data_IF_799873123368
#
_entry.id   IF_799873123368
#
_cell.length_a   1.000
_cell.length_b   1.000
_cell.length_c   1.000
_cell.angle_alpha   90.00
_cell.angle_beta   90.00
_cell.angle_gamma   90.00
#
_symmetry.space_group_name_H-M   'P 1'
#
loop_
_entity.id
_entity.type
_entity.pdbx_description
1 polymer ?
#
# COMPACT_ATOMS: atom_id res chain seq x y z
N UNK A 1 -11.16 2.37 19.08
CA UNK A 1 -12.46 2.11 18.05
C UNK A 1 -11.54 2.66 16.75
N UNK A 2 -11.79 1.87 15.91
CA UNK A 2 -11.35 2.42 13.80
C UNK A 2 -12.04 2.53 13.11
N UNK A 3 -11.79 3.47 12.37
CA UNK A 3 -12.72 3.98 10.87
C UNK A 3 -11.88 3.75 9.83
N UNK A 4 -12.60 3.11 8.81
CA UNK A 4 -12.35 3.51 7.47
C UNK A 4 -12.75 5.46 7.01
N UNK A 5 -11.11 6.03 6.68
CA UNK A 5 -11.45 7.56 6.51
C UNK A 5 -11.51 7.17 5.09
N UNK A 6 -12.27 8.75 4.70
CA UNK A 6 -12.50 8.57 3.57
C UNK A 6 -11.93 10.27 3.06
N UNK A 7 -11.01 10.15 2.48
CA UNK A 7 -10.36 11.58 1.55
C UNK A 7 -11.13 11.75 0.25
N UNK A 8 -11.85 12.80 -0.69
CA UNK A 8 -12.06 13.03 -1.73
C UNK A 8 -11.20 14.28 -2.37
N UNK A 9 -9.78 14.39 -2.90
CA UNK A 9 -9.63 15.29 -3.58
C UNK A 9 -10.09 15.99 -4.75
N UNK A 10 -10.44 17.24 -4.94
CA UNK A 10 -11.03 17.73 -6.22
C UNK A 10 -9.70 18.49 -7.22
N UNK A 11 -9.07 17.91 -8.20
CA UNK A 11 -8.56 18.91 -8.86
C UNK A 11 -8.74 19.29 -10.16
N UNK A 12 -8.92 20.48 -10.22
CA UNK A 12 -8.96 21.14 -11.44
C UNK A 12 -8.39 21.17 -12.61
N UNK A 13 -8.61 21.12 -13.81
CA UNK A 13 -7.31 20.57 -14.80
C UNK A 13 -8.12 21.73 -15.99
N UNK A 14 -7.23 22.36 -17.12
CA UNK A 14 -7.40 22.90 -17.88
C UNK A 14 -8.19 24.30 -17.46
N UNK A 15 -7.73 24.75 -16.62
CA UNK A 15 -8.75 26.13 -16.56
C UNK A 15 -9.88 26.21 -15.85
N UNK A 16 -10.46 25.03 -15.15
CA UNK A 16 -11.47 24.70 -14.80
C UNK A 16 -12.36 24.53 -15.71
N UNK A 17 -11.76 23.42 -16.84
CA UNK A 17 -12.57 22.92 -17.53
C UNK A 17 -13.04 21.15 -17.27
N UNK A 18 -12.28 20.77 -16.72
CA UNK A 18 -12.77 19.86 -15.85
C UNK A 18 -12.29 19.21 -14.76
N UNK A 19 -13.22 18.99 -13.84
CA UNK A 19 -12.61 18.47 -12.69
C UNK A 19 -12.33 17.46 -12.28
N UNK A 20 -11.39 16.78 -12.01
CA UNK A 20 -10.88 15.36 -11.32
C UNK A 20 -11.09 15.12 -9.87
N UNK A 21 -12.38 14.36 -9.29
CA UNK A 21 -12.08 14.21 -8.23
C UNK A 21 -11.43 12.49 -8.35
N UNK A 22 -10.75 12.38 -7.22
CA UNK A 22 -9.96 11.07 -6.30
C UNK A 22 -9.98 11.00 -5.37
N UNK A 23 -11.00 9.88 -5.02
CA UNK A 23 -11.05 9.28 -3.69
C UNK A 23 -9.83 8.65 -3.18
N UNK A 24 -9.65 8.96 -1.89
CA UNK A 24 -8.87 7.77 -1.00
C UNK A 24 -9.69 7.18 -0.21
N UNK A 25 -9.55 6.05 -0.04
CA UNK A 25 -9.91 5.46 1.53
C UNK A 25 -8.92 5.38 2.70
N UNK A 26 -8.63 5.28 3.57
CA UNK A 26 -7.35 4.69 4.22
C UNK A 26 -7.71 4.37 5.56
N UNK A 27 -7.20 3.41 6.19
CA UNK A 27 -7.47 2.97 7.57
C UNK A 27 -6.11 2.89 8.56
N UNK A 28 -6.72 3.44 9.54
CA UNK A 28 -5.50 4.09 10.45
C UNK A 28 -5.03 3.18 11.35
N UNK A 29 -4.14 2.24 11.46
CA UNK A 29 -3.47 1.48 12.37
C UNK A 29 -3.36 1.57 13.57
N UNK A 30 -4.02 1.38 14.63
CA UNK A 30 -3.26 1.67 15.97
C UNK A 30 -2.64 1.14 16.18
N UNK A 31 -1.60 2.21 17.57
CA UNK A 31 -0.34 2.54 17.87
C UNK A 31 -0.01 1.07 18.57
N UNK A 32 -0.86 0.39 19.20
CA UNK A 32 -0.23 -1.35 19.47
C UNK A 32 0.24 -2.39 18.35
N UNK A 33 0.05 -1.66 17.08
CA UNK A 33 0.50 -2.99 16.26
C UNK A 33 1.39 -2.44 15.69
N UNK A 34 2.01 -1.15 15.95
CA UNK A 34 3.19 -0.19 15.21
C UNK A 34 4.49 -1.21 15.36
N UNK A 35 4.85 -1.80 16.94
CA UNK A 35 6.15 -2.26 16.32
C UNK A 35 6.15 -3.72 15.46
N UNK A 36 4.94 -4.42 14.93
CA UNK A 36 4.38 -5.40 14.26
C UNK A 36 4.84 -4.86 12.54
N UNK A 37 4.06 -4.29 12.71
CA UNK A 37 3.99 -3.25 10.90
C UNK A 37 5.10 -1.93 10.54
N UNK A 38 6.05 -1.92 11.54
CA UNK A 38 7.12 -1.22 11.22
C UNK A 38 7.89 -1.79 10.36
N UNK A 39 8.44 -3.03 10.66
CA UNK A 39 9.32 -3.91 9.53
C UNK A 39 8.75 -4.08 8.13
N UNK A 40 7.38 -3.95 7.77
CA UNK A 40 6.84 -4.53 6.62
C UNK A 40 6.84 -3.22 5.63
N UNK A 41 6.86 -1.88 6.30
CA UNK A 41 6.31 -0.70 5.57
C UNK A 41 7.08 -0.58 4.07
N UNK A 42 8.11 -1.22 4.00
CA UNK A 42 8.76 -1.07 2.34
C UNK A 42 8.71 -2.20 1.66
N UNK A 43 7.45 -3.20 1.98
CA UNK A 43 7.34 -4.15 1.81
C UNK A 43 6.22 -4.32 0.57
N UNK A 44 6.13 -4.77 -0.62
CA UNK A 44 4.91 -4.31 -1.41
C UNK A 44 3.87 -6.00 -0.96
N UNK A 45 2.93 -6.02 -0.76
CA UNK A 45 1.62 -7.09 -0.32
C UNK A 45 1.11 -6.66 -1.62
N UNK A 46 0.39 -7.66 -2.00
CA UNK A 46 -0.77 -8.28 -2.39
C UNK A 46 -1.84 -8.30 -1.28
N UNK A 47 -3.14 -7.47 -1.63
CA UNK A 47 -4.06 -7.38 -0.73
C UNK A 47 -5.43 -8.31 -1.16
N UNK A 48 -5.73 -8.80 0.04
CA UNK A 48 -7.38 -9.59 -0.63
C UNK A 48 -8.27 -9.19 0.54
N UNK A 49 -9.60 -8.74 0.50
CA UNK A 49 -10.77 -8.13 0.63
C UNK A 49 -11.64 -8.83 1.00
N UNK A 50 -12.22 -9.83 2.01
CA UNK A 50 -13.43 -10.93 2.30
C UNK A 50 -14.44 -10.13 3.61
N UNK A 51 -15.40 -10.53 3.49
CA UNK A 51 -16.06 -10.65 4.01
C UNK A 51 -16.95 -11.81 4.83
N UNK A 52 -16.22 -11.79 5.86
CA UNK A 52 -16.75 -13.17 7.09
C UNK A 52 -17.59 -12.78 8.07
N UNK A 53 -19.06 -13.14 7.74
CA UNK A 53 -20.31 -12.66 8.55
C UNK A 53 -20.54 -11.21 8.69
N UNK A 54 -19.78 -11.17 9.88
CA UNK A 54 -19.83 -9.32 10.27
C UNK A 54 -18.61 -8.85 10.34
N UNK A 55 -17.66 -9.24 10.04
CA UNK A 55 -16.23 -9.08 10.25
C UNK A 55 -15.55 -8.48 8.73
N UNK A 56 -14.86 -7.31 8.54
CA UNK A 56 -13.90 -7.37 7.77
C UNK A 56 -12.44 -7.74 7.74
N UNK A 57 -12.39 -8.69 7.00
CA UNK A 57 -10.83 -9.60 6.58
C UNK A 57 -9.68 -8.85 5.45
N UNK A 58 -8.78 -8.21 5.81
CA UNK A 58 -7.60 -7.26 4.89
C UNK A 58 -6.73 -8.29 5.07
N UNK A 59 -6.72 -9.35 4.05
CA UNK A 59 -5.12 -10.37 3.92
C UNK A 59 -4.41 -9.50 2.94
N UNK A 60 -2.91 -9.29 4.05
CA UNK A 60 -1.66 -8.82 2.89
C UNK A 60 -1.04 -9.82 3.26
N UNK A 61 -0.81 -10.71 1.89
CA UNK A 61 0.04 -11.04 1.53
C UNK A 61 1.80 -10.94 0.78
N UNK A 62 2.47 -10.73 1.02
CA UNK A 62 4.36 -10.15 0.35
C UNK A 62 3.99 -10.73 -0.59
N UNK A 63 4.14 -10.02 -1.59
CA UNK A 63 4.46 -9.94 -3.00
C UNK A 63 5.93 -10.34 -3.01
N UNK A 64 6.61 -11.47 -3.55
CA UNK A 64 7.80 -11.77 -3.67
C UNK A 64 8.55 -11.11 -4.97
N UNK A 65 9.21 -10.29 -4.67
CA UNK A 65 9.97 -9.48 -5.37
C UNK A 65 10.99 -10.32 -5.30
N UNK A 66 11.15 -10.33 -6.46
CA UNK A 66 12.17 -11.49 -6.83
C UNK A 66 13.06 -10.17 -7.19
N UNK A 67 14.25 -9.81 -5.90
CA UNK A 67 15.35 -8.52 -6.31
C UNK A 67 16.32 -9.99 -6.96
N UNK A 68 16.31 -9.64 -7.91
CA UNK A 68 17.73 -10.07 -8.58
C UNK A 68 18.77 -9.25 -7.47
N UNK A 69 19.12 -10.31 -6.91
CA UNK A 69 20.58 -9.63 -6.26
C UNK A 69 21.60 -9.01 -7.36
N UNK A 70 21.81 -8.32 -7.07
CA UNK A 70 23.31 -7.39 -7.70
C UNK A 70 24.31 -8.13 -7.95
N UNK A 71 24.10 -8.86 -8.81
CA UNK A 71 25.78 -9.56 -9.23
C UNK A 71 25.94 -8.71 -10.16
N UNK A 72 27.23 -7.67 -9.72
CA UNK A 72 28.57 -7.41 -10.44
C UNK A 72 29.08 -8.67 -10.50
N UNK A 73 29.28 -8.83 -12.52
CA UNK A 73 29.85 -9.38 -13.32
C UNK A 73 31.36 -8.87 -12.62
N UNK A 74 32.34 -9.84 -11.99
CA UNK A 74 33.68 -9.65 -11.39
C UNK A 74 34.30 -9.53 -12.86
N UNK A 75 34.37 -8.67 -13.64
CA UNK A 75 35.09 -8.66 -14.84
C UNK A 75 36.11 -9.79 -14.50
N UNK A 76 36.73 -10.59 -15.25
CA UNK A 76 37.94 -11.46 -15.20
C UNK A 76 39.16 -10.63 -16.38
N UNK A 77 40.16 -10.14 -15.73
CA UNK A 77 41.01 -9.59 -16.21
C UNK A 77 42.00 -10.65 -16.43
N UNK A 78 42.24 -11.29 -17.70
CA UNK A 78 43.06 -11.66 -18.24
C UNK A 78 44.52 -11.35 -17.82
#
# INVERSE_FOLDING_TARGET
MMKFQRRVSRKRYLKSKRIYEYERITLDIPRKYHETIKPLLNQDFETKVTIEKDAIVITLTPVKTFRHAENIPQKITQ
#
